data_IF_409720154335
#
_entry.id   IF_409720154335
#
_cell.length_a   1.000
_cell.length_b   1.000
_cell.length_c   1.000
_cell.angle_alpha   90.00
_cell.angle_beta   90.00
_cell.angle_gamma   90.00
#
_symmetry.space_group_name_H-M   'P 1'
#
loop_
_entity.id
_entity.type
_entity.pdbx_description
1 polymer ?
#
# COMPACT_ATOMS: atom_id res chain seq x y z
N UNK A 1 -16.13 5.54 1.67
CA UNK A 1 -15.07 4.14 2.06
C UNK A 1 -14.81 3.87 3.33
N UNK A 2 -15.21 2.75 3.32
CA UNK A 2 -14.89 1.56 4.70
C UNK A 2 -13.40 1.90 4.87
N UNK A 3 -13.35 2.20 6.18
CA UNK A 3 -12.03 1.89 7.41
C UNK A 3 -12.59 1.35 8.23
N UNK A 4 -11.47 1.14 8.93
CA UNK A 4 -10.55 0.36 10.16
C UNK A 4 -9.62 1.19 11.32
N UNK A 5 -10.25 1.81 11.98
CA UNK A 5 -9.67 2.68 13.39
C UNK A 5 -8.36 2.39 13.80
N UNK A 6 -7.02 2.50 12.98
CA UNK A 6 -5.70 1.92 14.04
C UNK A 6 -5.80 2.38 15.49
N UNK A 7 -6.21 3.48 16.04
CA UNK A 7 -6.00 3.83 17.21
C UNK A 7 -7.49 4.40 18.12
N UNK A 8 -7.74 4.63 19.18
CA UNK A 8 -9.05 5.54 19.63
C UNK A 8 -9.18 6.76 18.85
N UNK A 9 -10.50 7.00 18.61
CA UNK A 9 -10.48 8.45 18.56
C UNK A 9 -12.03 8.80 17.95
N UNK A 10 -12.47 10.29 18.15
CA UNK A 10 -13.73 10.78 17.84
C UNK A 10 -13.74 11.06 16.07
N UNK A 11 -14.63 10.33 15.36
CA UNK A 11 -15.16 11.02 13.95
C UNK A 11 -16.47 11.26 13.90
N UNK A 12 -16.64 12.50 13.76
CA UNK A 12 -18.03 13.23 13.69
C UNK A 12 -18.58 13.10 14.94
N UNK A 13 -19.33 12.52 15.07
CA UNK A 13 -20.17 12.22 16.87
C UNK A 13 -19.70 11.19 17.32
N UNK A 14 -19.02 10.07 16.53
CA UNK A 14 -18.57 8.56 17.34
C UNK A 14 -17.68 8.20 17.66
N UNK A 15 -17.02 7.56 18.82
CA UNK A 15 -16.22 7.46 19.42
C UNK A 15 -15.97 6.12 19.21
N UNK A 16 -14.89 5.97 18.47
CA UNK A 16 -14.25 4.98 17.96
C UNK A 16 -12.68 4.16 18.15
N UNK A 17 -13.01 2.69 18.73
CA UNK A 17 -11.81 2.62 19.31
C UNK A 17 -10.74 1.96 18.28
N UNK A 18 -10.00 1.57 19.01
CA UNK A 18 -8.66 0.41 17.93
C UNK A 18 -9.58 -1.04 17.10
N UNK A 19 -9.59 -0.91 15.78
CA UNK A 19 -10.56 -2.08 15.79
C UNK A 19 -11.68 -2.06 14.94
N UNK A 20 -12.36 -0.68 15.28
CA UNK A 20 -13.62 -0.02 14.99
C UNK A 20 -13.85 -0.07 13.27
N UNK A 21 -14.80 -0.49 12.77
CA UNK A 21 -14.86 -0.13 11.25
C UNK A 21 -15.63 1.07 11.50
N UNK A 22 -15.53 2.10 10.58
CA UNK A 22 -16.18 3.14 9.81
C UNK A 22 -16.45 3.43 8.24
N UNK A 23 -17.14 4.30 8.27
CA UNK A 23 -17.15 4.88 6.74
C UNK A 23 -17.14 6.22 6.94
N UNK A 24 -15.93 6.65 6.09
CA UNK A 24 -15.84 7.90 5.54
C UNK A 24 -16.31 8.43 5.00
N UNK A 25 -17.15 9.94 5.52
CA UNK A 25 -18.37 10.64 4.95
C UNK A 25 -17.91 11.32 3.44
N UNK A 26 -16.19 11.81 3.76
CA UNK A 26 -16.11 12.22 2.28
C UNK A 26 -14.78 11.65 1.62
N UNK A 27 -14.12 12.10 0.74
CA UNK A 27 -12.44 11.37 0.01
C UNK A 27 -11.75 12.23 0.47
N UNK A 28 -11.70 13.31 1.29
CA UNK A 28 -10.95 14.05 1.84
C UNK A 28 -10.43 13.77 2.69
N UNK A 29 -11.34 13.35 3.92
CA UNK A 29 -11.61 12.63 5.33
C UNK A 29 -10.86 11.54 5.28
N UNK A 30 -11.43 10.36 4.28
CA UNK A 30 -10.54 9.45 3.91
C UNK A 30 -9.23 9.37 3.72
N UNK A 31 -8.44 10.13 2.71
CA UNK A 31 -7.35 10.06 2.65
C UNK A 31 -6.49 10.87 4.10
N UNK A 32 -7.20 12.10 4.69
CA UNK A 32 -6.25 12.29 5.93
C UNK A 32 -6.19 11.38 6.75
N UNK A 33 -7.06 10.64 7.22
CA UNK A 33 -6.90 9.70 8.45
C UNK A 33 -6.15 8.33 8.08
N UNK A 34 -5.84 8.13 6.75
CA UNK A 34 -5.04 7.40 6.42
C UNK A 34 -3.60 7.79 6.08
N UNK A 35 -3.71 8.83 5.59
CA UNK A 35 -2.54 9.47 5.84
C UNK A 35 -1.55 10.12 6.92
N UNK A 36 -2.80 10.53 7.92
CA UNK A 36 -2.11 10.34 9.66
C UNK A 36 -2.29 9.06 10.28
N UNK A 37 -2.21 7.89 10.08
CA UNK A 37 -2.34 6.68 10.39
C UNK A 37 -3.30 6.56 11.67
N UNK A 38 -4.86 7.35 11.04
CA UNK A 38 -5.56 7.26 12.12
C UNK A 38 -6.37 6.15 12.03
N UNK A 39 -6.34 5.63 10.44
CA UNK A 39 -7.34 4.60 9.78
C UNK A 39 -6.62 4.27 8.93
N UNK A 40 -6.99 2.69 8.44
CA UNK A 40 -6.47 1.70 7.81
C UNK A 40 -7.58 1.48 6.57
N UNK A 41 -7.47 1.48 5.39
CA UNK A 41 -8.47 0.82 4.34
C UNK A 41 -9.35 -0.52 4.76
N UNK A 42 -10.04 -0.27 4.70
CA UNK A 42 -11.14 -1.66 4.81
C UNK A 42 -11.95 -2.50 3.55
N UNK A 43 -11.67 -3.53 3.72
CA UNK A 43 -12.78 -3.91 2.87
C UNK A 43 -14.17 -4.33 2.82
N UNK A 44 -14.96 -4.60 1.71
CA UNK A 44 -16.58 -3.96 2.32
C UNK A 44 -17.13 -4.91 2.46
N UNK A 45 -16.04 -6.10 3.04
CA UNK A 45 -16.72 -6.91 4.20
C UNK A 45 -16.76 -6.56 5.55
N UNK A 46 -15.77 -5.67 5.50
CA UNK A 46 -15.48 -5.04 7.46
C UNK A 46 -14.43 -6.22 7.83
N UNK A 47 -13.55 -6.20 6.72
CA UNK A 47 -12.19 -7.11 6.92
C UNK A 47 -10.82 -6.01 6.68
N UNK A 48 -9.77 -5.97 6.90
CA UNK A 48 -8.58 -5.38 7.32
C UNK A 48 -8.12 -5.56 5.47
N UNK A 49 -8.39 -4.54 4.63
CA UNK A 49 -7.37 -4.62 3.76
C UNK A 49 -6.18 -4.39 3.75
N UNK A 50 -5.51 -5.60 3.93
CA UNK A 50 -4.23 -5.58 4.35
C UNK A 50 -2.83 -4.92 3.27
N UNK A 51 -3.54 -5.10 2.41
CA UNK A 51 -3.21 -4.47 1.22
C UNK A 51 -3.68 -2.86 0.67
N UNK A 52 -3.06 -1.73 0.96
CA UNK A 52 -3.28 -1.11 0.33
C UNK A 52 -2.51 0.30 -0.26
N UNK A 53 -1.45 -0.13 0.08
CA UNK A 53 0.08 0.38 -0.23
C UNK A 53 1.42 -0.48 -0.27
N UNK A 54 0.71 -1.67 -1.29
CA UNK A 54 2.14 -2.72 -1.00
C UNK A 54 2.95 -2.29 -2.75
N UNK A 55 2.52 -0.85 -3.02
CA UNK A 55 3.19 -0.41 -4.30
C UNK A 55 4.77 -0.46 -4.23
N UNK A 56 4.97 0.38 -2.83
CA UNK A 56 6.29 0.53 -2.93
C UNK A 56 7.15 -1.02 -2.56
N UNK A 57 6.76 -1.49 -1.81
CA UNK A 57 7.32 -3.08 -1.23
C UNK A 57 7.77 -3.87 -2.12
N UNK A 58 6.29 -4.53 -3.17
CA UNK A 58 6.28 -5.13 -4.42
C UNK A 58 7.52 -4.32 -5.44
N UNK A 59 7.92 -2.94 -5.54
CA UNK A 59 9.02 -2.35 -6.30
C UNK A 59 10.16 -2.46 -5.74
N UNK A 60 10.58 -2.16 -4.79
CA UNK A 60 11.29 -2.83 -3.73
C UNK A 60 11.80 -3.98 -3.84
N UNK A 61 11.37 -5.27 -3.43
CA UNK A 61 11.63 -6.54 -3.98
C UNK A 61 11.88 -6.77 -6.06
N UNK A 62 11.24 -5.71 -6.24
CA UNK A 62 11.53 -6.44 -7.89
C UNK A 62 13.22 -5.32 -8.13
N UNK A 63 13.26 -4.53 -7.47
CA UNK A 63 14.56 -3.62 -7.46
C UNK A 63 15.79 -4.62 -7.01
N UNK A 64 15.72 -4.94 -5.92
CA UNK A 64 16.50 -6.30 -5.09
C UNK A 64 16.21 -7.39 -6.38
N UNK A 65 15.96 -7.93 -6.48
CA UNK A 65 15.61 -8.67 -7.71
C UNK A 65 16.52 -8.65 -9.02
N UNK A 66 16.21 -7.25 -9.37
CA UNK A 66 17.04 -6.86 -10.54
C UNK A 66 18.86 -7.00 -10.22
N UNK A 67 18.89 -6.14 -9.09
CA UNK A 67 19.98 -6.01 -8.52
C UNK A 67 20.68 -7.58 -8.37
N UNK A 68 20.13 -8.41 -7.85
CA UNK A 68 20.83 -9.89 -7.82
C UNK A 68 20.93 -10.13 -9.11
N UNK A 69 20.05 -10.31 -10.14
CA UNK A 69 20.12 -11.09 -11.30
C UNK A 69 21.63 -10.05 -12.46
N UNK A 70 21.19 -9.16 -12.10
CA UNK A 70 22.04 -7.58 -13.52
C UNK A 70 23.06 -7.26 -12.66
N UNK A 71 23.27 -7.01 -11.30
CA UNK A 71 24.64 -7.12 -11.00
C UNK A 71 24.79 -5.33 -10.43
N UNK A 72 23.34 -4.40 -11.29
CA UNK A 72 23.12 -3.15 -11.46
C UNK A 72 22.18 -2.24 -10.94
N UNK A 73 22.59 -1.66 -10.08
CA UNK A 73 21.16 -0.87 -9.68
C UNK A 73 20.38 -0.48 -10.77
N UNK A 74 19.03 -0.80 -10.22
CA UNK A 74 17.75 -0.43 -11.66
C UNK A 74 17.54 1.24 -11.25
N UNK A 75 17.10 1.95 -12.57
CA UNK A 75 16.88 3.28 -12.97
C UNK A 75 15.65 3.47 -11.80
N UNK A 76 15.66 4.52 -11.12
CA UNK A 76 14.49 4.55 -9.68
C UNK A 76 13.24 4.98 -10.76
N UNK A 77 13.08 5.92 -11.74
CA UNK A 77 12.12 5.98 -12.93
C UNK A 77 11.69 4.94 -13.23
N UNK A 78 11.89 3.97 -13.71
CA UNK A 78 11.33 2.45 -13.85
C UNK A 78 9.77 2.30 -12.87
N UNK A 79 8.89 1.66 -13.33
CA UNK A 79 7.45 0.73 -12.46
C UNK A 79 7.95 -0.26 -12.98
N UNK A 80 7.09 -0.75 -11.98
CA UNK A 80 6.91 -2.44 -11.62
C UNK A 80 6.90 -3.29 -13.26
N UNK A 81 6.60 -2.35 -13.87
CA UNK A 81 6.46 -3.31 -15.13
C UNK A 81 7.64 -3.56 -15.96
N UNK A 82 8.19 -2.69 -16.02
CA UNK A 82 9.58 -2.28 -16.65
C UNK A 82 10.36 -2.93 -15.93
N UNK A 83 10.36 -3.12 -14.71
CA UNK A 83 11.47 -3.93 -13.78
C UNK A 83 11.43 -5.53 -13.80
N UNK A 84 9.90 -5.65 -14.02
CA UNK A 84 9.45 -7.19 -13.93
C UNK A 84 10.47 -7.44 -15.09
N UNK A 85 9.71 -7.00 -16.73
CA UNK A 85 10.63 -7.50 -17.56
C UNK A 85 11.43 -7.22 -17.86
N UNK A 86 12.69 -6.45 -17.34
CA UNK A 86 14.11 -6.69 -17.21
C UNK A 86 14.67 -7.46 -16.54
N UNK A 87 14.21 -8.17 -15.65
CA UNK A 87 14.49 -9.02 -14.92
C UNK A 87 14.22 -10.41 -15.61
N UNK A 88 13.15 -10.39 -16.77
CA UNK A 88 12.95 -11.92 -17.15
C UNK A 88 14.06 -12.07 -18.52
N UNK A 89 13.98 -10.85 -19.13
CA UNK A 89 15.35 -10.12 -20.28
C UNK A 89 16.24 -11.02 -19.56
N UNK A 90 16.95 -10.52 -18.46
CA UNK A 90 18.61 -10.80 -18.08
C UNK A 90 18.52 -12.40 -17.47
N UNK A 91 17.35 -13.34 -17.13
CA UNK A 91 17.46 -14.16 -16.64
C UNK A 91 16.82 -14.96 -17.64
N UNK A 92 16.80 -14.52 -19.28
CA UNK A 92 16.92 -15.64 -20.05
C UNK A 92 17.96 -14.96 -20.97
N UNK A 93 18.55 -14.45 -20.60
CA UNK A 93 20.03 -14.10 -21.69
C UNK A 93 21.52 -14.77 -20.86
N UNK A 94 20.59 -16.04 -19.95
CA UNK A 94 22.16 -16.35 -19.51
C UNK A 94 21.40 -18.45 -19.92
#
# INVERSE_FOLDING_TARGET
MQLIASRPFTYATRRLKAGDYFVARTMADHRVLVATGRAKLANADGTLNENPDAVPDALEKLRAEYYEVVGKRPYHGWDAQMLAAKISEARTAD
#
